data_IF_111542687532
#
_entry.id   IF_111542687532
#
_cell.length_a   1.000
_cell.length_b   1.000
_cell.length_c   1.000
_cell.angle_alpha   90.00
_cell.angle_beta   90.00
_cell.angle_gamma   90.00
#
_symmetry.space_group_name_H-M   'P 1'
#
loop_
_entity.id
_entity.type
_entity.pdbx_description
1 polymer ?
#
# COMPACT_ATOMS: atom_id res chain seq x y z
N UNK A 1 -16.95 28.57 22.99
CA UNK A 1 -15.58 28.56 22.43
C UNK A 1 -16.11 27.47 20.77
N UNK A 2 -16.78 28.39 20.01
CA UNK A 2 -16.89 27.43 19.03
C UNK A 2 -15.53 27.17 18.60
N UNK A 3 -15.69 25.46 18.43
CA UNK A 3 -14.44 25.32 17.03
C UNK A 3 -15.10 25.46 15.75
N UNK A 4 -14.29 26.68 15.14
CA UNK A 4 -14.20 27.20 13.47
C UNK A 4 -13.92 26.42 12.71
N UNK A 5 -14.30 25.15 12.27
CA UNK A 5 -14.17 23.89 11.76
C UNK A 5 -14.17 24.96 10.10
N UNK A 6 -12.76 25.58 10.13
CA UNK A 6 -12.71 26.43 8.73
C UNK A 6 -12.37 25.00 7.72
N UNK A 7 -13.67 25.06 6.56
CA UNK A 7 -13.31 24.00 5.46
C UNK A 7 -12.21 24.29 4.20
N UNK A 8 -11.58 22.80 4.33
CA UNK A 8 -10.20 23.10 3.64
C UNK A 8 -10.86 23.55 2.63
N UNK A 9 -9.79 24.62 1.97
CA UNK A 9 -9.45 25.47 0.83
C UNK A 9 -9.73 24.28 -0.33
N UNK A 10 -10.22 24.13 -1.95
CA UNK A 10 -10.10 23.07 -2.97
C UNK A 10 -8.86 22.50 -3.18
N UNK A 11 -7.82 23.62 -3.01
CA UNK A 11 -6.34 23.14 -3.30
C UNK A 11 -5.61 21.78 -2.69
N UNK A 12 -6.33 22.60 -0.88
CA UNK A 12 -6.70 21.31 0.03
C UNK A 12 -6.56 20.06 -0.10
N UNK A 13 -7.23 20.33 -0.03
CA UNK A 13 -8.85 18.51 -0.82
C UNK A 13 -8.26 17.84 -2.20
N UNK A 14 -7.95 18.73 -2.52
CA UNK A 14 -6.88 17.70 -4.04
C UNK A 14 -5.62 16.99 -3.40
N UNK A 15 -4.42 18.09 -2.95
CA UNK A 15 -3.93 17.20 -2.38
C UNK A 15 -3.78 16.44 -2.08
N UNK A 16 -4.50 16.88 -1.19
CA UNK A 16 -4.89 15.29 0.21
C UNK A 16 -5.55 13.80 -1.06
N UNK A 17 -6.34 13.81 -2.16
CA UNK A 17 -6.72 13.19 -2.72
C UNK A 17 -5.10 12.64 -3.28
N UNK A 18 -4.63 13.33 -3.94
CA UNK A 18 -3.68 13.41 -4.31
C UNK A 18 -2.39 12.19 -3.80
N UNK A 19 -2.29 12.57 -2.63
CA UNK A 19 -1.15 12.07 -1.56
C UNK A 19 -2.28 10.45 -1.23
N UNK A 20 -3.18 10.42 -1.28
CA UNK A 20 -3.87 9.27 -1.08
C UNK A 20 -3.81 8.42 -2.30
N UNK A 21 -4.66 8.91 -2.99
CA UNK A 21 -3.69 8.20 -4.43
C UNK A 21 -2.66 7.43 -4.64
N UNK A 22 -1.26 8.53 -4.53
CA UNK A 22 -0.04 7.59 -4.65
C UNK A 22 -0.17 6.90 -3.61
N UNK A 23 -0.25 7.23 -2.14
CA UNK A 23 0.06 6.27 -1.17
C UNK A 23 -0.83 4.60 -1.71
N UNK A 24 -1.96 4.84 -2.19
CA UNK A 24 -2.65 3.79 -3.11
C UNK A 24 -2.13 2.55 -4.09
N UNK A 25 -0.97 3.79 -4.72
CA UNK A 25 -0.53 3.04 -6.21
C UNK A 25 0.89 2.46 -5.52
N UNK A 26 1.25 3.16 -4.60
CA UNK A 26 2.56 2.25 -3.94
C UNK A 26 1.97 1.12 -3.15
N UNK A 27 0.80 0.90 -2.22
CA UNK A 27 0.50 -0.52 -2.04
C UNK A 27 0.06 -1.45 -2.94
N UNK A 28 -0.77 -0.86 -4.29
CA UNK A 28 -0.78 -1.75 -5.40
C UNK A 28 0.46 -2.04 -5.91
N UNK A 29 1.45 -1.50 -6.13
CA UNK A 29 3.21 -1.91 -6.43
C UNK A 29 3.53 -2.90 -5.32
N UNK A 30 3.37 -2.77 -4.30
CA UNK A 30 4.29 -3.30 -3.16
C UNK A 30 3.67 -4.99 -3.28
N UNK A 31 2.29 -4.88 -3.72
CA UNK A 31 1.47 -6.41 -3.41
C UNK A 31 1.76 -6.95 -4.67
N UNK A 32 1.92 -6.07 -5.80
CA UNK A 32 2.32 -6.99 -7.16
C UNK A 32 3.66 -7.47 -6.64
N UNK A 33 4.91 -6.24 -7.00
CA UNK A 33 5.89 -7.24 -6.66
C UNK A 33 6.07 -8.13 -5.62
N UNK A 34 5.87 -7.85 -4.54
CA UNK A 34 5.82 -8.58 -3.63
C UNK A 34 5.69 -9.93 -3.45
N UNK A 35 4.20 -10.24 -3.88
CA UNK A 35 3.36 -11.44 -4.37
C UNK A 35 3.84 -12.09 -5.77
N UNK A 36 3.95 -11.36 -6.72
CA UNK A 36 4.19 -12.06 -8.05
C UNK A 36 5.86 -12.87 -8.08
N UNK A 37 6.75 -11.83 -7.90
CA UNK A 37 7.82 -12.11 -8.12
C UNK A 37 8.75 -13.43 -7.27
N UNK A 38 7.90 -13.77 -6.15
CA UNK A 38 8.54 -15.20 -5.92
C UNK A 38 7.45 -15.93 -6.36
N UNK A 39 6.48 -15.90 -6.83
CA UNK A 39 5.37 -16.69 -7.80
C UNK A 39 6.65 -17.37 -9.11
N UNK A 40 6.86 -16.00 -9.97
CA UNK A 40 7.63 -16.17 -10.95
C UNK A 40 8.89 -16.75 -10.67
N UNK A 41 9.62 -16.85 -9.65
CA UNK A 41 10.93 -17.39 -9.41
C UNK A 41 10.36 -18.97 -9.34
N UNK A 42 9.35 -19.38 -8.79
CA UNK A 42 9.10 -20.65 -8.77
C UNK A 42 8.63 -21.33 -9.98
N UNK A 43 7.77 -20.79 -10.95
CA UNK A 43 7.35 -21.22 -12.32
C UNK A 43 8.88 -21.62 -13.28
N UNK A 44 9.60 -20.07 -13.10
CA UNK A 44 10.97 -20.35 -14.04
C UNK A 44 11.98 -20.98 -13.27
N UNK A 45 11.94 -21.72 -12.02
CA UNK A 45 13.21 -22.71 -11.61
C UNK A 45 14.77 -21.99 -11.16
N UNK A 46 14.03 -20.63 -11.02
CA UNK A 46 15.35 -19.65 -10.35
C UNK A 46 15.72 -20.30 -8.65
N UNK A 47 15.16 -20.94 -8.46
CA UNK A 47 15.01 -21.04 -6.38
C UNK A 47 16.82 -21.61 -6.69
N UNK A 48 17.62 -20.32 -6.34
CA UNK A 48 18.78 -20.79 -5.74
C UNK A 48 18.68 -21.90 -4.13
N UNK A 49 19.09 -22.83 -4.55
CA UNK A 49 18.75 -23.62 -3.53
C UNK A 49 18.89 -23.24 -2.07
N UNK A 50 20.09 -22.13 -1.68
CA UNK A 50 19.76 -21.52 -0.50
C UNK A 50 18.71 -20.81 0.29
N UNK A 51 17.84 -20.29 -1.03
CA UNK A 51 16.53 -19.43 -0.46
C UNK A 51 16.10 -20.35 1.06
N UNK A 52 15.92 -20.09 2.05
CA UNK A 52 14.62 -20.64 3.02
C UNK A 52 13.58 -20.51 2.84
N UNK A 53 12.72 -21.58 2.34
CA UNK A 53 11.14 -21.65 2.60
C UNK A 53 10.85 -20.37 3.32
N UNK A 54 10.93 -20.27 4.58
CA UNK A 54 10.27 -19.15 5.31
C UNK A 54 10.97 -17.99 4.82
N UNK A 55 11.92 -17.69 3.89
CA UNK A 55 11.83 -16.49 3.21
C UNK A 55 11.13 -16.75 2.03
N UNK A 56 10.87 -17.20 1.39
CA UNK A 56 10.04 -17.47 0.18
C UNK A 56 8.54 -17.34 0.49
N UNK A 57 7.82 -17.84 1.74
CA UNK A 57 6.57 -17.92 2.40
C UNK A 57 6.48 -16.45 2.80
N UNK A 58 7.34 -15.95 3.65
CA UNK A 58 7.84 -14.30 4.55
C UNK A 58 7.31 -13.90 3.75
N UNK A 59 8.15 -13.43 2.46
CA UNK A 59 8.67 -12.10 2.08
C UNK A 59 6.91 -11.64 1.49
N UNK A 60 6.31 -12.24 0.97
CA UNK A 60 5.14 -12.13 -0.36
C UNK A 60 3.81 -11.75 0.87
N UNK A 61 3.68 -12.84 2.07
CA UNK A 61 3.07 -12.41 3.38
C UNK A 61 3.24 -11.33 3.81
N UNK A 62 4.38 -10.60 3.94
CA UNK A 62 5.08 -9.60 4.45
C UNK A 62 4.46 -8.18 3.54
N UNK A 63 4.97 -8.28 2.45
CA UNK A 63 4.19 -7.55 1.00
C UNK A 63 2.77 -7.13 0.85
N UNK A 64 2.00 -8.03 1.25
CA UNK A 64 0.39 -8.30 1.30
C UNK A 64 0.26 -7.59 2.55
N UNK A 65 0.62 -8.09 3.56
CA UNK A 65 0.26 -7.25 5.25
C UNK A 65 0.61 -5.27 4.85
N UNK A 66 1.68 -4.91 4.03
CA UNK A 66 2.12 -4.11 3.99
C UNK A 66 1.22 -3.14 2.85
N UNK A 67 1.09 -3.99 1.72
CA UNK A 67 0.48 -3.61 1.27
C UNK A 67 -1.31 -2.96 1.32
N UNK A 68 -1.82 -3.91 2.08
CA UNK A 68 -2.86 -3.98 2.52
C UNK A 68 -3.20 -2.13 3.57
N UNK A 69 -1.93 -2.17 4.91
CA UNK A 69 -1.73 -1.17 5.79
C UNK A 69 -1.67 0.25 4.77
N UNK A 70 -1.17 0.21 3.69
CA UNK A 70 -0.86 1.33 2.91
C UNK A 70 -2.01 1.76 2.12
N UNK A 71 -3.13 0.68 1.67
CA UNK A 71 -4.00 0.89 1.17
C UNK A 71 -4.96 1.62 1.93
N UNK A 72 -5.50 0.87 3.25
CA UNK A 72 -6.25 0.86 4.51
C UNK A 72 -5.81 2.58 5.04
N UNK A 73 -4.54 3.22 5.00
CA UNK A 73 -3.88 4.67 5.64
C UNK A 73 -4.61 4.83 4.25
N UNK A 74 -4.53 5.25 3.31
CA UNK A 74 -4.86 6.05 2.11
C UNK A 74 -6.09 6.16 2.14
N UNK A 75 -7.26 4.93 2.07
CA UNK A 75 -8.68 5.12 2.66
C UNK A 75 -9.42 6.21 3.45
N UNK A 76 -8.30 5.42 4.60
CA UNK A 76 -8.58 6.43 6.10
C UNK A 76 -8.22 8.30 6.09
N UNK A 77 -7.61 8.62 5.03
CA UNK A 77 -6.99 9.77 5.32
C UNK A 77 -8.20 10.36 3.81
N UNK A 78 -9.03 10.04 2.67
CA UNK A 78 -9.77 10.38 2.00
C UNK A 78 -11.08 10.39 2.93
N UNK A 79 -11.45 8.93 3.94
CA UNK A 79 -13.09 9.50 4.39
C UNK A 79 -12.69 10.70 5.55
N UNK A 80 -11.25 10.74 6.19
CA UNK A 80 -11.38 12.13 7.09
C UNK A 80 -11.66 13.54 6.39
N UNK A 81 -11.55 13.35 5.15
CA UNK A 81 -11.61 14.96 4.02
C UNK A 81 -13.34 14.58 3.96
N UNK A 82 -14.03 13.84 3.91
CA UNK A 82 -15.97 13.73 3.84
C UNK A 82 -16.76 14.00 4.68
N UNK A 83 -16.14 14.01 6.12
CA UNK A 83 -16.68 14.89 7.09
C UNK A 83 -16.26 16.37 7.20
#
# INVERSE_FOLDING_TARGET
MEDEIQPLSDAKKEQIKLRATFLNNIGIGVMLIGVFTPIVRVIYGDMNAQVDILWLAGSPLGCFLLGIALHLMAGWMLRGLSK
#
